data_IF_390925944220
#
_entry.id   IF_390925944220
#
_cell.length_a   1.000
_cell.length_b   1.000
_cell.length_c   1.000
_cell.angle_alpha   90.00
_cell.angle_beta   90.00
_cell.angle_gamma   90.00
#
_symmetry.space_group_name_H-M   'P 1'
#
loop_
_entity.id
_entity.type
_entity.pdbx_description
1 polymer ?
#
# COMPACT_ATOMS: atom_id res chain seq x y z
N UNK A 1 11.93 -33.16 3.24
CA UNK A 1 11.37 -32.21 3.83
C UNK A 1 11.58 -31.15 4.61
N UNK A 2 10.90 -29.94 4.28
CA UNK A 2 11.14 -28.33 5.20
C UNK A 2 11.09 -28.56 6.42
N UNK A 3 12.23 -27.94 7.27
CA UNK A 3 11.81 -28.22 8.64
C UNK A 3 10.64 -27.43 8.48
N UNK A 4 10.04 -28.01 9.78
CA UNK A 4 8.55 -27.40 10.14
C UNK A 4 8.67 -26.17 10.51
N UNK A 5 9.63 -26.05 11.55
CA UNK A 5 9.86 -24.39 11.79
C UNK A 5 10.36 -23.34 10.34
N UNK A 6 10.79 -24.08 9.70
CA UNK A 6 11.12 -23.27 8.56
C UNK A 6 9.72 -23.18 7.88
N UNK A 7 8.89 -24.24 7.69
CA UNK A 7 8.29 -23.62 6.53
C UNK A 7 6.75 -22.83 7.08
N UNK A 8 7.05 -22.37 8.16
CA UNK A 8 6.08 -21.19 9.26
C UNK A 8 6.43 -19.47 8.59
N UNK A 9 7.78 -19.82 7.91
CA UNK A 9 7.80 -18.27 7.16
C UNK A 9 7.21 -18.11 6.14
N UNK A 10 7.16 -18.94 5.33
CA UNK A 10 6.58 -18.56 3.71
C UNK A 10 4.89 -18.11 4.24
N UNK A 11 3.92 -18.20 5.09
CA UNK A 11 3.11 -17.49 5.27
C UNK A 11 3.07 -16.50 5.51
N UNK A 12 3.72 -15.76 6.42
CA UNK A 12 4.03 -14.34 6.37
C UNK A 12 4.41 -13.85 5.49
N UNK A 13 5.48 -14.37 4.81
CA UNK A 13 6.21 -13.72 3.69
C UNK A 13 4.98 -13.17 2.38
N UNK A 14 4.45 -14.61 2.12
CA UNK A 14 3.10 -13.65 0.98
C UNK A 14 2.07 -13.20 1.48
N UNK A 15 1.46 -13.17 2.84
CA UNK A 15 0.87 -12.35 3.15
C UNK A 15 1.00 -11.14 3.22
N UNK A 16 1.95 -10.65 3.99
CA UNK A 16 2.60 -9.87 4.63
C UNK A 16 3.79 -8.86 3.51
N UNK A 17 5.10 -9.73 3.92
CA UNK A 17 6.23 -9.04 3.25
C UNK A 17 5.99 -9.24 1.63
N UNK A 18 5.80 -9.59 0.94
CA UNK A 18 5.67 -9.47 -0.56
C UNK A 18 4.76 -8.37 -1.14
N UNK A 19 3.31 -7.89 -0.95
CA UNK A 19 2.88 -7.10 -0.71
C UNK A 19 3.49 -5.78 -0.41
N UNK A 20 4.10 -5.85 0.85
CA UNK A 20 4.92 -4.13 1.41
C UNK A 20 5.85 -3.82 0.53
N UNK A 21 6.35 -5.10 -0.14
CA UNK A 21 7.80 -4.80 -0.91
C UNK A 21 6.88 -4.04 -2.55
N UNK A 22 5.98 -4.80 -2.70
CA UNK A 22 5.17 -4.46 -4.02
C UNK A 22 5.16 -2.92 -3.84
N UNK A 23 4.14 -2.90 -2.86
CA UNK A 23 3.62 -1.41 -2.68
C UNK A 23 4.95 -0.25 -2.37
N UNK A 24 5.72 -0.74 -1.43
CA UNK A 24 7.18 0.06 -1.59
C UNK A 24 7.55 0.77 -2.58
N UNK A 25 7.88 -0.44 -3.50
CA UNK A 25 8.58 -0.04 -4.81
C UNK A 25 7.64 0.20 -5.53
N UNK A 26 6.44 0.22 -5.80
CA UNK A 26 5.37 1.29 -7.00
C UNK A 26 5.42 2.64 -5.93
N UNK A 27 5.47 2.82 -4.73
CA UNK A 27 5.52 4.05 -4.48
C UNK A 27 6.75 4.55 -4.74
N UNK A 28 7.42 4.14 -4.54
CA UNK A 28 8.77 4.65 -4.90
C UNK A 28 9.45 5.12 -5.81
N UNK A 29 8.61 4.18 -7.25
CA UNK A 29 9.17 4.73 -8.21
C UNK A 29 8.43 5.97 -8.78
N UNK A 30 7.67 6.47 -7.63
CA UNK A 30 6.30 7.83 -8.11
C UNK A 30 7.40 8.90 -7.05
N UNK A 31 7.76 8.68 -6.22
CA UNK A 31 8.22 9.78 -5.03
C UNK A 31 8.91 9.13 -4.60
N UNK A 32 10.19 8.34 -4.73
CA UNK A 32 11.34 8.36 -4.00
C UNK A 32 11.03 7.10 -2.84
N UNK A 33 12.24 7.80 -1.61
CA UNK A 33 11.90 6.55 -0.17
C UNK A 33 10.95 7.17 0.71
N UNK A 34 10.45 8.31 0.43
CA UNK A 34 9.34 8.93 1.04
C UNK A 34 7.76 8.35 0.59
N UNK A 35 7.82 8.32 -0.99
CA UNK A 35 6.56 7.24 -1.39
C UNK A 35 6.68 6.05 -1.24
N UNK A 36 7.84 5.43 -1.41
CA UNK A 36 7.93 3.92 -0.47
C UNK A 36 7.19 3.48 0.85
N UNK A 37 7.66 4.47 1.59
CA UNK A 37 7.70 4.61 3.27
C UNK A 37 6.61 4.43 3.22
N UNK A 38 5.71 5.86 3.07
CA UNK A 38 4.43 5.93 3.17
C UNK A 38 3.55 4.78 2.21
N UNK A 39 3.57 4.48 1.41
CA UNK A 39 3.01 3.36 0.48
C UNK A 39 2.89 1.90 1.27
N UNK A 40 3.82 1.11 1.67
CA UNK A 40 4.04 0.36 2.50
C UNK A 40 3.14 0.35 4.00
N UNK A 41 3.38 2.02 4.78
CA UNK A 41 2.82 1.69 5.93
C UNK A 41 1.18 1.94 5.54
N UNK A 42 0.69 2.23 4.18
CA UNK A 42 -0.93 2.84 4.24
C UNK A 42 -1.50 1.38 3.72
N UNK A 43 -0.38 0.55 2.70
CA UNK A 43 -1.11 -0.91 2.56
C UNK A 43 -1.03 -2.06 3.48
N UNK A 44 0.01 -1.67 4.36
CA UNK A 44 -0.56 -2.27 5.87
C UNK A 44 -2.21 -2.35 6.60
N UNK A 45 -3.04 -1.74 5.94
CA UNK A 45 -4.19 -1.18 6.50
C UNK A 45 -5.12 -1.89 5.43
N UNK A 46 -4.62 -2.31 4.20
CA UNK A 46 -5.22 -2.85 2.91
C UNK A 46 -5.25 -4.75 3.61
N UNK A 47 -3.79 -4.99 4.06
CA UNK A 47 -3.66 -6.49 4.32
C UNK A 47 -4.34 -6.58 5.90
N UNK A 48 -4.49 -5.99 6.41
CA UNK A 48 -5.23 -6.08 8.11
C UNK A 48 -6.76 -6.48 7.76
N UNK A 49 -7.14 -5.60 6.66
CA UNK A 49 -8.74 -5.53 6.31
C UNK A 49 -9.35 -6.87 5.95
N UNK A 50 -8.31 -8.09 5.41
CA UNK A 50 -8.56 -8.99 4.86
C UNK A 50 -7.53 -9.92 5.00
N UNK A 51 -7.36 -10.80 6.03
CA UNK A 51 -6.13 -11.40 6.81
C UNK A 51 -5.54 -12.66 5.77
N UNK A 52 -6.97 -13.13 5.28
CA UNK A 52 -6.89 -14.34 4.84
C UNK A 52 -6.52 -14.48 2.85
N UNK A 53 -6.46 -13.29 2.26
CA UNK A 53 -6.27 -13.57 1.22
C UNK A 53 -4.34 -12.34 0.85
N UNK A 54 -3.97 -12.57 0.30
CA UNK A 54 -2.77 -11.94 -0.45
C UNK A 54 -2.97 -10.52 -1.52
N UNK A 55 -2.62 -9.30 -0.51
CA UNK A 55 -3.30 -8.65 -1.10
C UNK A 55 -2.38 -7.52 -2.49
N UNK A 56 -1.99 -8.59 -3.04
CA UNK A 56 -1.20 -8.57 -3.96
C UNK A 56 -1.47 -7.38 -5.16
N UNK A 57 -2.87 -7.93 -5.32
CA UNK A 57 -3.50 -6.44 -6.12
C UNK A 57 -3.84 -5.13 -5.84
N UNK A 58 -4.08 -5.07 -4.48
CA UNK A 58 -4.42 -4.23 -3.39
C UNK A 58 -2.69 -2.85 -3.73
N UNK A 59 -1.73 -4.37 -3.10
CA UNK A 59 -0.46 -3.28 -2.92
C UNK A 59 -0.70 -2.43 -4.47
N UNK A 60 0.03 -3.33 -5.67
CA UNK A 60 0.53 -2.90 -6.94
C UNK A 60 -0.77 -1.42 -7.14
N UNK A 61 -2.18 -1.16 -6.17
CA UNK A 61 -2.79 0.05 -6.32
C UNK A 61 -2.61 1.32 -5.92
N UNK A 62 -1.81 0.41 -4.38
CA UNK A 62 -2.16 1.09 -3.63
C UNK A 62 -0.94 1.95 -3.35
N UNK A 63 0.61 1.04 -3.94
CA UNK A 63 1.73 1.73 -3.97
C UNK A 63 1.98 3.31 -5.27
N UNK A 64 1.82 2.94 -6.62
CA UNK A 64 1.92 4.68 -7.15
C UNK A 64 0.58 5.17 -6.99
N UNK A 65 -0.26 4.72 -5.96
CA UNK A 65 -1.32 6.18 -5.40
C UNK A 65 -0.45 6.89 -4.61
N UNK A 66 -0.42 6.30 -3.38
CA UNK A 66 -0.03 6.64 -2.38
C UNK A 66 1.34 7.37 -2.60
N UNK A 67 2.16 7.17 -3.47
CA UNK A 67 3.46 7.27 -3.72
C UNK A 67 3.34 8.96 -4.15
N UNK A 68 2.38 9.15 -5.33
CA UNK A 68 1.48 10.30 -6.10
C UNK A 68 1.08 11.12 -4.92
N UNK A 69 0.36 10.88 -4.36
CA UNK A 69 -0.58 11.92 -2.86
C UNK A 69 0.80 12.11 -2.36
N UNK A 70 1.78 11.30 -1.52
CA UNK A 70 2.83 11.89 -0.96
C UNK A 70 3.46 13.53 -1.72
N UNK A 71 4.39 12.69 -2.81
CA UNK A 71 4.50 14.20 -4.29
C UNK A 71 3.34 15.21 -3.74
N UNK A 72 2.30 15.26 -4.24
CA UNK A 72 1.62 16.32 -4.55
C UNK A 72 1.15 17.22 -2.41
N UNK A 73 1.52 16.43 -1.63
CA UNK A 73 1.75 16.91 -0.34
C UNK A 73 3.27 17.32 -0.04
N UNK A 74 4.41 16.86 -0.77
CA UNK A 74 5.32 17.59 -0.59
C UNK A 74 5.75 18.88 -1.77
N UNK A 75 5.08 18.97 -2.57
CA UNK A 75 4.88 19.74 -3.81
C UNK A 75 3.99 21.21 -2.92
N UNK A 76 3.23 20.84 -2.14
CA UNK A 76 2.10 22.03 -1.51
C UNK A 76 3.26 22.56 -0.06
N UNK A 77 3.68 21.50 0.60
CA UNK A 77 4.62 21.82 1.95
C UNK A 77 5.77 22.32 2.29
N UNK A 78 6.75 21.43 1.28
CA UNK A 78 7.76 22.26 1.09
C UNK A 78 8.61 23.37 0.54
N UNK A 79 7.40 24.26 -0.15
CA UNK A 79 7.59 25.73 -0.45
C UNK A 79 7.57 26.76 0.12
N UNK A 80 6.73 25.99 1.52
CA UNK A 80 6.33 26.91 2.80
C UNK A 80 7.12 26.24 4.31
N UNK A 81 7.58 25.55 3.83
CA UNK A 81 8.75 25.07 5.31
C UNK A 81 9.70 26.16 5.57
N UNK A 82 10.17 26.43 6.52
CA UNK A 82 11.15 27.38 7.36
C UNK A 82 12.58 26.57 7.08
N UNK A 83 13.46 26.93 6.61
CA UNK A 83 14.81 26.12 6.83
C UNK A 83 14.98 25.82 7.66
N UNK A 84 15.87 24.27 8.02
CA UNK A 84 16.01 23.55 9.45
C UNK A 84 15.08 23.10 10.09
N UNK A 85 13.66 23.42 9.81
CA UNK A 85 12.49 22.49 9.98
C UNK A 85 11.80 21.25 8.87
N UNK A 86 12.79 21.49 7.75
CA UNK A 86 12.15 20.72 6.88
C UNK A 86 12.11 19.15 6.99
N UNK A 87 13.31 18.43 8.06
CA UNK A 87 12.83 17.01 8.14
C UNK A 87 12.23 16.87 9.20
N UNK A 88 11.63 18.07 9.65
CA UNK A 88 10.00 17.82 11.00
C UNK A 88 9.43 17.51 10.00
N UNK A 89 8.93 18.70 9.46
CA UNK A 89 7.55 18.56 8.47
C UNK A 89 7.46 17.47 7.51
N UNK A 90 9.11 17.30 7.01
CA UNK A 90 8.90 15.58 6.01
C UNK A 90 8.68 14.45 6.87
N UNK A 91 8.95 14.58 7.90
CA UNK A 91 8.54 13.31 8.74
C UNK A 91 7.23 13.57 9.26
N UNK A 92 6.47 14.47 9.93
CA UNK A 92 5.08 14.50 9.99
C UNK A 92 3.71 14.58 9.40
N UNK A 93 4.23 15.08 7.90
CA UNK A 93 3.64 14.98 6.56
C UNK A 93 3.02 13.55 6.58
N UNK A 94 4.88 13.08 5.90
CA UNK A 94 5.12 11.75 5.46
C UNK A 94 3.86 10.71 6.62
N UNK A 95 3.82 10.98 8.09
CA UNK A 95 3.09 10.01 9.09
C UNK A 95 1.53 10.52 9.23
N UNK A 96 1.30 11.57 8.47
CA UNK A 96 -0.13 11.61 8.53
C UNK A 96 -0.85 11.37 7.25
N UNK A 97 0.00 11.51 6.38
CA UNK A 97 -0.71 10.79 4.94
C UNK A 97 -0.48 8.98 5.73
N UNK A 98 0.22 8.95 5.93
CA UNK A 98 0.70 7.28 5.83
C UNK A 98 -0.56 6.61 7.30
N UNK A 99 -0.81 7.45 8.23
CA UNK A 99 -1.94 7.29 8.94
C UNK A 99 -3.50 7.55 8.48
N UNK A 100 -3.79 8.48 7.35
CA UNK A 100 -5.02 8.50 6.21
C UNK A 100 -5.05 7.54 5.72
N UNK A 101 -4.07 7.32 4.80
CA UNK A 101 -4.34 6.52 3.76
C UNK A 101 -4.38 4.93 4.55
N UNK A 102 -3.70 4.82 5.55
CA UNK A 102 -3.73 3.16 6.13
C UNK A 102 -5.66 2.81 6.75
N UNK A 103 -5.93 3.85 6.83
CA UNK A 103 -7.54 4.10 7.68
C UNK A 103 -8.39 3.82 6.39
N UNK A 104 -8.52 4.43 5.46
CA UNK A 104 -9.06 4.45 3.92
C UNK A 104 -9.07 3.75 3.57
N UNK A 105 -7.69 2.62 3.34
CA UNK A 105 -7.02 1.23 2.75
C UNK A 105 -7.71 0.27 3.51
N UNK A 106 -8.20 0.58 5.03
CA UNK A 106 -8.42 -0.56 6.14
C UNK A 106 -10.10 -0.48 5.52
N UNK A 107 -10.62 0.59 5.16
CA UNK A 107 -12.20 0.73 5.52
C UNK A 107 -12.63 0.74 3.88
N UNK A 108 -12.11 1.35 2.58
CA UNK A 108 -12.43 1.54 1.71
C UNK A 108 -12.21 0.15 0.73
N UNK A 109 -11.32 -0.49 1.06
CA UNK A 109 -10.67 -1.85 0.46
C UNK A 109 -12.08 -2.75 0.26
N UNK A 110 -13.20 -3.12 1.46
CA UNK A 110 -13.79 -4.28 1.01
C UNK A 110 -14.39 -4.37 0.36
N UNK A 111 -15.02 -2.63 0.27
CA UNK A 111 -16.04 -2.46 -1.21
C UNK A 111 -15.98 -2.64 -2.64
N UNK A 112 -14.44 -1.88 -2.54
CA UNK A 112 -13.42 -2.09 -3.77
C UNK A 112 -13.17 -3.38 -4.65
N UNK A 113 -12.16 -4.42 -3.44
CA UNK A 113 -12.20 -5.84 -3.82
C UNK A 113 -13.47 -6.44 -4.38
N UNK A 114 -14.78 -6.16 -3.84
CA UNK A 114 -15.60 -7.33 -4.13
C UNK A 114 -15.95 -6.65 -5.40
N UNK A 115 -15.79 -5.45 -5.68
CA UNK A 115 -16.30 -4.69 -6.86
C UNK A 115 -15.59 -5.42 -8.12
N UNK A 116 -14.34 -5.21 -7.62
CA UNK A 116 -12.94 -6.16 -8.83
C UNK A 116 -13.16 -7.32 -9.28
N UNK A 117 -13.79 -8.27 -7.92
CA UNK A 117 -13.82 -10.10 -7.84
C UNK A 117 -15.03 -9.74 -9.06
N UNK A 118 -16.15 -9.19 -8.51
CA UNK A 118 -17.26 -9.48 -9.32
C UNK A 118 -16.92 -9.09 -10.85
N UNK A 119 -16.21 -8.09 -11.11
CA UNK A 119 -16.43 -7.52 -12.44
C UNK A 119 -15.03 -9.41 -13.56
N UNK A 120 -14.14 -9.28 -12.09
CA UNK A 120 -13.82 -10.46 -13.20
C UNK A 120 -14.45 -11.69 -13.07
N UNK A 121 -15.19 -12.09 -12.43
CA UNK A 121 -15.78 -13.14 -12.36
C UNK A 121 -16.90 -12.92 -13.58
N UNK A 122 -17.46 -12.32 -13.70
CA UNK A 122 -18.55 -11.56 -14.69
C UNK A 122 -17.79 -12.33 -16.06
N UNK A 123 -16.33 -11.52 -16.57
CA UNK A 123 -15.29 -11.23 -17.45
C UNK A 123 -15.19 -13.28 -17.67
N UNK A 124 -14.84 -13.94 -16.32
CA UNK A 124 -14.40 -15.09 -16.75
C UNK A 124 -15.56 -16.13 -16.98
N UNK A 125 -16.81 -15.40 -16.83
CA UNK A 125 -17.93 -16.33 -17.11
C UNK A 125 -18.29 -16.24 -18.53
N UNK A 126 -17.91 -15.00 -19.23
CA UNK A 126 -18.43 -14.37 -20.45
C UNK A 126 -17.22 -14.99 -21.40
N UNK A 127 -16.10 -15.48 -20.84
CA UNK A 127 -15.20 -16.38 -21.37
C UNK A 127 -15.38 -17.69 -22.06
N UNK A 128 -15.89 -18.13 -20.88
CA UNK A 128 -15.74 -19.57 -20.46
C UNK A 128 -17.60 -20.18 -21.01
N UNK A 129 -18.42 -19.58 -21.82
CA UNK A 129 -19.49 -19.57 -22.80
C UNK A 129 -19.02 -18.89 -23.85
#
# INVERSE_FOLDING_TARGET
>A
YPNKELSQLAGPMITYLIPLLIAFSGGRLIHDLRGGIVAATATMGIIVALPDTPMLLGAMIMGPLVGWLMKKVDQFLQPRTPQGFEMLFNNFSAGILAFIMTILGFKLLAPIMQFIMHILSVAVEFLVH
#
